data_IF_842053414088
#
_entry.id   IF_842053414088
#
_cell.length_a   1.000
_cell.length_b   1.000
_cell.length_c   1.000
_cell.angle_alpha   90.00
_cell.angle_beta   90.00
_cell.angle_gamma   90.00
#
_symmetry.space_group_name_H-M   'P 1'
#
loop_
_entity.id
_entity.type
_entity.pdbx_description
1 polymer ?
#
# COMPACT_ATOMS: atom_id res chain seq x y z
N UNK A 1 -37.72 31.60 29.97
CA UNK A 1 -37.85 30.08 29.81
C UNK A 1 -36.38 29.16 29.90
N UNK A 2 -35.87 28.57 30.24
CA UNK A 2 -34.73 28.49 30.51
C UNK A 2 -34.60 27.04 29.24
N UNK A 3 -33.08 27.11 28.28
CA UNK A 3 -32.83 26.11 27.63
C UNK A 3 -32.26 25.11 28.86
N UNK A 4 -32.67 23.82 28.48
CA UNK A 4 -32.19 23.04 29.46
C UNK A 4 -31.15 22.38 28.71
N UNK A 5 -29.26 22.28 29.08
CA UNK A 5 -28.50 21.74 28.81
C UNK A 5 -28.26 20.32 28.60
N UNK A 6 -28.05 19.56 27.61
CA UNK A 6 -28.54 18.33 27.66
C UNK A 6 -26.74 17.84 27.85
N UNK A 7 -26.13 17.19 28.99
CA UNK A 7 -24.94 17.22 29.26
C UNK A 7 -24.71 15.66 27.90
N UNK A 8 -23.79 16.01 27.57
CA UNK A 8 -22.97 15.44 26.01
C UNK A 8 -22.54 14.59 27.10
N UNK A 9 -22.63 12.77 27.40
CA UNK A 9 -22.04 12.16 27.54
C UNK A 9 -21.13 11.54 26.88
N UNK A 10 -19.59 12.18 26.86
CA UNK A 10 -18.64 11.55 26.06
C UNK A 10 -18.28 10.33 26.77
N UNK A 11 -19.40 9.39 26.08
CA UNK A 11 -19.53 7.58 26.00
C UNK A 11 -18.05 7.52 25.26
N UNK A 12 -16.96 7.50 25.45
CA UNK A 12 -15.88 7.12 24.89
C UNK A 12 -15.78 5.36 24.84
N UNK A 13 -16.72 4.63 24.48
CA UNK A 13 -16.36 3.77 24.55
C UNK A 13 -15.20 3.36 23.65
N UNK A 14 -13.95 2.75 24.44
CA UNK A 14 -12.72 2.19 23.52
C UNK A 14 -13.32 1.52 22.68
N UNK A 15 -12.88 1.99 21.48
CA UNK A 15 -12.51 1.55 20.17
C UNK A 15 -12.89 -0.50 20.55
N UNK A 16 -14.13 -1.15 19.71
CA UNK A 16 -14.24 -2.23 19.91
C UNK A 16 -13.15 -2.94 19.46
N UNK A 17 -12.16 -3.97 19.06
CA UNK A 17 -11.18 -4.26 18.89
C UNK A 17 -11.02 -4.45 16.94
N UNK A 18 -11.58 -3.13 16.24
CA UNK A 18 -11.04 -3.26 15.05
C UNK A 18 -9.92 -3.50 14.77
N UNK A 19 -9.08 -3.95 15.84
CA UNK A 19 -7.70 -3.85 15.80
C UNK A 19 -7.44 -5.37 15.91
N UNK A 20 -7.60 -6.12 16.70
CA UNK A 20 -8.03 -7.44 16.67
C UNK A 20 -8.38 -8.15 15.67
N UNK A 21 -9.15 -7.49 14.18
CA UNK A 21 -9.56 -7.85 13.45
C UNK A 21 -8.04 -7.63 12.13
N UNK A 22 -7.06 -6.53 12.76
CA UNK A 22 -6.35 -6.17 11.72
C UNK A 22 -5.22 -6.97 12.00
N UNK A 23 -4.76 -7.17 13.32
CA UNK A 23 -4.09 -8.20 13.72
C UNK A 23 -4.02 -9.55 13.39
N UNK A 24 -5.11 -10.33 13.38
CA UNK A 24 -6.05 -10.94 13.13
C UNK A 24 -6.25 -11.34 11.62
N UNK A 25 -6.19 -9.86 10.75
CA UNK A 25 -6.60 -10.25 8.78
C UNK A 25 -4.62 -10.45 8.90
N UNK A 26 -3.85 -10.12 9.62
CA UNK A 26 -2.33 -10.51 8.91
C UNK A 26 -1.63 -11.81 9.92
N UNK A 27 -2.71 -12.26 10.65
CA UNK A 27 -2.97 -13.62 11.47
C UNK A 27 -3.95 -14.33 10.42
N UNK A 28 -4.77 -13.85 10.01
CA UNK A 28 -5.95 -14.68 8.98
C UNK A 28 -5.78 -14.71 8.17
N UNK A 29 -4.71 -13.89 6.76
CA UNK A 29 -3.90 -14.69 5.93
C UNK A 29 -3.30 -15.73 6.58
N UNK A 30 -2.47 -16.32 7.31
CA UNK A 30 -1.81 -17.55 7.85
C UNK A 30 -3.17 -18.18 8.84
N UNK A 31 -4.44 -17.89 8.73
CA UNK A 31 -5.29 -18.42 9.51
C UNK A 31 -6.70 -18.98 9.17
N UNK A 32 -6.61 -18.74 7.90
CA UNK A 32 -7.83 -18.88 6.72
C UNK A 32 -7.46 -20.05 6.03
N UNK A 33 -6.55 -21.28 6.64
CA UNK A 33 -6.05 -22.38 6.55
C UNK A 33 -6.76 -23.19 7.50
N UNK A 34 -7.21 -22.71 8.74
CA UNK A 34 -8.19 -23.12 9.99
C UNK A 34 -9.43 -23.28 9.62
N UNK A 35 -9.88 -24.00 10.62
CA UNK A 35 -11.76 -24.16 10.65
C UNK A 35 -12.10 -22.99 11.15
N UNK A 36 -12.93 -22.08 11.02
CA UNK A 36 -13.33 -21.01 12.24
C UNK A 36 -14.28 -21.06 13.06
N UNK A 37 -14.87 -22.58 13.21
CA UNK A 37 -14.85 -23.12 14.60
C UNK A 37 -13.93 -23.70 15.83
N UNK A 38 -12.95 -23.57 15.59
CA UNK A 38 -11.47 -24.05 16.80
C UNK A 38 -11.38 -22.93 17.68
N UNK A 39 -11.66 -22.91 19.04
CA UNK A 39 -11.34 -21.97 20.13
C UNK A 39 -9.59 -21.57 19.89
N UNK A 40 -8.91 -20.96 20.29
CA UNK A 40 -8.09 -20.16 19.65
C UNK A 40 -7.52 -20.58 20.65
N UNK A 41 -5.95 -21.46 20.16
CA UNK A 41 -5.05 -21.74 21.15
C UNK A 41 -4.49 -20.56 22.29
N UNK A 42 -3.81 -21.38 23.45
CA UNK A 42 -3.29 -20.37 24.34
C UNK A 42 -2.30 -19.45 23.48
N UNK A 43 -1.25 -19.83 22.76
CA UNK A 43 -0.18 -18.80 21.77
C UNK A 43 -0.86 -18.27 21.06
N UNK A 44 -1.98 -18.58 20.33
CA UNK A 44 -3.32 -17.22 19.72
C UNK A 44 -3.47 -16.50 20.38
N UNK A 45 -4.11 -16.34 21.82
CA UNK A 45 -4.29 -15.83 22.78
C UNK A 45 -3.37 -15.21 23.06
N UNK A 46 -2.43 -15.71 23.65
CA UNK A 46 -1.20 -14.91 24.09
C UNK A 46 -0.47 -13.54 22.87
N UNK A 47 -0.11 -14.05 21.70
CA UNK A 47 -0.20 -13.16 20.34
C UNK A 47 -0.72 -11.95 19.91
N UNK A 48 -2.57 -12.52 20.57
CA UNK A 48 -3.38 -11.00 20.09
C UNK A 48 -3.22 -10.38 21.61
N UNK A 49 -3.32 -10.78 22.77
CA UNK A 49 -2.65 -9.91 23.66
C UNK A 49 -2.03 -9.00 23.24
N UNK A 50 -0.56 -9.84 22.97
CA UNK A 50 0.75 -8.77 22.74
C UNK A 50 0.41 -7.83 21.85
N UNK A 51 -0.37 -8.25 20.89
CA UNK A 51 -0.45 -7.15 19.68
C UNK A 51 -1.60 -6.42 20.26
N UNK A 52 -2.50 -6.65 21.11
CA UNK A 52 -3.83 -5.31 21.75
C UNK A 52 -2.47 -4.68 22.46
N UNK A 53 -1.96 -4.69 23.19
CA UNK A 53 -0.65 -3.92 23.82
C UNK A 53 0.17 -2.96 23.02
N UNK A 54 0.71 -3.45 21.73
CA UNK A 54 1.57 -2.94 21.27
C UNK A 54 0.93 -1.73 20.26
N UNK A 55 -0.49 -2.36 19.97
CA UNK A 55 -1.10 -1.24 19.39
C UNK A 55 -1.70 0.07 20.27
N UNK A 56 -2.16 -0.57 21.74
CA UNK A 56 -2.31 0.54 22.76
C UNK A 56 -1.27 1.84 23.01
N UNK A 57 0.04 1.28 23.21
CA UNK A 57 1.35 1.83 22.85
C UNK A 57 1.46 2.66 21.64
N UNK A 58 1.00 2.33 20.76
CA UNK A 58 0.89 3.09 19.54
C UNK A 58 -0.28 4.29 19.73
N UNK A 59 -1.29 4.00 19.39
CA UNK A 59 -2.03 5.23 19.84
C UNK A 59 -1.68 6.16 21.44
N UNK A 60 -1.03 5.74 22.23
CA UNK A 60 -0.91 6.51 23.08
C UNK A 60 0.40 7.71 22.32
N UNK A 61 1.58 6.75 21.72
CA UNK A 61 2.80 7.33 21.22
C UNK A 61 1.92 8.78 20.30
N UNK A 62 0.90 8.37 19.54
CA UNK A 62 0.31 9.02 18.31
C UNK A 62 -0.64 10.23 18.77
N UNK A 63 -0.88 10.08 20.32
CA UNK A 63 -1.74 11.00 21.02
C UNK A 63 -0.82 12.12 21.11
N UNK A 64 0.41 11.67 21.87
CA UNK A 64 1.49 12.32 22.40
C UNK A 64 2.10 13.07 21.35
N UNK A 65 2.29 12.37 20.15
CA UNK A 65 2.58 13.66 18.93
C UNK A 65 1.76 14.65 18.06
N UNK A 66 0.26 13.82 18.14
CA UNK A 66 -0.72 14.70 17.68
C UNK A 66 -0.59 16.51 18.73
N UNK A 67 -0.71 15.87 20.35
CA UNK A 67 -0.61 17.19 20.93
C UNK A 67 0.33 18.51 20.25
N UNK A 68 1.75 17.69 19.88
CA UNK A 68 2.56 19.43 19.58
C UNK A 68 2.32 19.35 18.03
N UNK A 69 1.53 18.72 17.33
CA UNK A 69 1.63 18.89 16.02
C UNK A 69 1.96 19.59 15.10
N UNK A 70 3.12 19.76 14.16
CA UNK A 70 2.93 21.30 13.29
C UNK A 70 2.19 21.75 12.76
N UNK A 71 1.45 20.96 11.77
CA UNK A 71 -0.41 20.57 11.26
C UNK A 71 -0.77 20.10 11.82
N UNK A 72 -1.61 20.63 12.52
CA UNK A 72 -2.65 19.94 13.48
C UNK A 72 -3.65 19.45 12.37
N UNK A 73 -4.47 20.55 11.78
CA UNK A 73 -5.25 20.32 10.76
C UNK A 73 -5.02 18.71 10.02
N UNK A 74 -4.25 18.60 9.47
CA UNK A 74 -3.72 17.14 8.84
C UNK A 74 -4.30 16.07 9.69
N UNK A 75 -4.76 16.14 11.01
CA UNK A 75 -4.78 14.82 11.99
C UNK A 75 -6.51 15.25 12.10
N UNK A 76 -7.31 16.13 11.37
CA UNK A 76 -8.60 16.25 11.13
C UNK A 76 -9.19 14.87 10.55
N UNK A 77 -10.25 14.35 10.57
CA UNK A 77 -10.77 12.70 10.31
C UNK A 77 -11.71 13.36 9.05
N UNK A 78 -11.37 14.12 8.35
CA UNK A 78 -11.88 14.63 6.89
C UNK A 78 -11.10 14.98 5.99
N UNK A 79 -11.09 15.15 4.59
CA UNK A 79 -10.27 15.63 3.98
C UNK A 79 -11.01 16.85 3.22
N UNK A 80 -10.36 18.23 3.89
CA UNK A 80 -9.99 19.36 2.90
C UNK A 80 -9.78 19.77 1.88
N UNK A 81 -11.07 20.44 1.16
CA UNK A 81 -10.83 20.36 -0.34
C UNK A 81 -9.00 21.23 -0.83
N UNK A 82 -8.76 21.92 0.33
CA UNK A 82 -7.28 22.42 -0.02
C UNK A 82 -6.22 21.03 -0.05
N UNK A 83 -6.63 19.81 0.03
CA UNK A 83 -5.34 19.00 -0.20
C UNK A 83 -5.58 18.12 -1.18
N UNK A 84 -6.40 18.62 -1.97
CA UNK A 84 -6.58 18.05 -3.07
C UNK A 84 -6.26 18.66 -4.39
N UNK A 85 -5.87 18.21 -5.68
CA UNK A 85 -5.33 19.37 -6.92
C UNK A 85 -6.83 19.39 -7.28
N UNK A 86 -6.85 20.82 -7.70
CA UNK A 86 -8.26 21.19 -8.17
C UNK A 86 -9.09 20.79 -9.12
N UNK A 87 -8.46 20.13 -10.14
CA UNK A 87 -9.03 19.13 -11.10
C UNK A 87 -9.78 17.73 -10.07
N UNK A 88 -8.89 17.31 -9.37
CA UNK A 88 -9.40 16.22 -8.40
C UNK A 88 -10.53 16.54 -7.88
N UNK A 89 -10.61 17.53 -6.92
CA UNK A 89 -11.67 18.03 -6.37
C UNK A 89 -12.78 18.19 -6.78
N UNK A 90 -12.76 18.97 -8.36
CA UNK A 90 -13.94 19.20 -9.46
C UNK A 90 -14.18 17.81 -9.93
N UNK A 91 -13.43 16.44 -10.43
CA UNK A 91 -14.01 15.37 -10.79
C UNK A 91 -14.73 14.99 -9.64
N UNK A 92 -14.35 14.84 -8.02
CA UNK A 92 -15.11 14.20 -6.92
C UNK A 92 -16.71 15.02 -7.15
N UNK A 93 -16.32 15.94 -6.77
CA UNK A 93 -17.81 16.91 -7.18
C UNK A 93 -18.70 16.95 -8.02
N UNK A 94 -18.44 16.27 -9.56
CA UNK A 94 -18.52 16.00 -10.99
C UNK A 94 -19.36 14.68 -10.76
N UNK A 95 -19.33 13.93 -10.35
CA UNK A 95 -19.71 12.76 -9.73
C UNK A 95 -18.78 11.52 -10.63
N UNK A 96 -19.47 10.67 -10.80
CA UNK A 96 -18.77 9.42 -11.71
C UNK A 96 -18.41 9.41 -13.21
N UNK A 97 -19.03 10.04 -13.87
CA UNK A 97 -17.90 10.54 -14.93
C UNK A 97 -16.91 11.19 -14.93
N UNK A 98 -17.16 12.13 -13.87
CA UNK A 98 -16.09 13.42 -14.25
C UNK A 98 -14.98 12.71 -13.66
N UNK A 99 -14.88 11.45 -12.92
CA UNK A 99 -13.64 11.06 -12.21
C UNK A 99 -13.36 9.82 -12.84
N UNK A 100 -13.59 9.09 -14.16
CA UNK A 100 -14.00 8.44 -14.88
C UNK A 100 -12.80 9.38 -16.00
N UNK A 101 -13.41 10.11 -15.79
CA UNK A 101 -13.00 11.44 -17.02
C UNK A 101 -11.19 11.73 -16.63
N UNK A 102 -11.39 11.79 -15.50
CA UNK A 102 -10.09 12.41 -14.91
C UNK A 102 -8.82 11.26 -14.85
N UNK A 103 -9.35 10.16 -14.31
CA UNK A 103 -8.66 9.15 -14.25
C UNK A 103 -7.58 8.17 -15.59
N UNK A 104 -6.82 8.70 -16.31
CA UNK A 104 -6.01 8.23 -17.10
C UNK A 104 -5.52 6.70 -17.15
N UNK A 105 -6.31 5.46 -17.91
CA UNK A 105 -5.58 4.21 -18.42
C UNK A 105 -4.58 4.24 -18.50
N UNK A 106 -2.99 4.59 -18.01
CA UNK A 106 -1.62 4.74 -18.80
C UNK A 106 -0.93 3.16 -18.91
N UNK A 107 -1.44 1.49 -18.51
CA UNK A 107 -1.58 0.64 -18.65
C UNK A 107 -3.07 -0.17 -18.33
N UNK A 108 -2.85 -1.48 -19.01
CA UNK A 108 -4.07 -2.11 -18.73
C UNK A 108 -4.24 -2.27 -17.08
N UNK A 109 -5.47 -1.57 -16.69
CA UNK A 109 -5.67 -1.60 -15.08
C UNK A 109 -4.42 -1.04 -14.11
N UNK A 110 -4.54 0.12 -15.01
CA UNK A 110 -3.29 1.15 -14.33
C UNK A 110 -3.66 2.17 -14.59
N UNK A 111 -4.13 3.29 -13.57
CA UNK A 111 -4.77 4.39 -13.76
C UNK A 111 -3.63 5.41 -12.80
N UNK A 112 -3.45 6.78 -13.87
CA UNK A 112 -2.75 7.59 -13.00
C UNK A 112 -3.46 9.07 -13.47
N UNK A 113 -3.53 10.13 -12.12
CA UNK A 113 -4.30 11.06 -11.85
C UNK A 113 -3.68 12.08 -10.81
N UNK A 114 -3.74 13.66 -11.67
CA UNK A 114 -3.56 14.28 -10.25
C UNK A 114 -4.56 14.19 -9.28
N UNK A 115 -4.07 14.05 -7.94
CA UNK A 115 -5.04 13.87 -6.88
C UNK A 115 -4.68 14.85 -5.24
N UNK A 116 -3.32 14.99 -5.34
CA UNK A 116 -2.63 15.92 -3.92
C UNK A 116 -2.66 17.25 -4.04
N UNK A 117 -2.73 18.26 -3.52
CA UNK A 117 -1.82 19.88 -3.58
C UNK A 117 -0.48 19.56 -3.03
N UNK A 118 0.16 20.31 -3.77
CA UNK A 118 2.04 20.19 -3.71
C UNK A 118 1.83 21.09 -2.12
N UNK A 119 1.14 21.59 -1.77
CA UNK A 119 0.89 21.91 -0.35
C UNK A 119 0.62 21.23 0.84
N UNK A 120 -0.13 20.24 0.49
CA UNK A 120 -0.50 18.94 1.12
C UNK A 120 0.74 17.91 1.12
N UNK A 121 1.48 17.66 0.42
CA UNK A 121 2.41 16.79 0.36
C UNK A 121 3.46 17.73 0.95
N UNK A 122 3.84 18.76 1.06
CA UNK A 122 4.78 19.27 1.72
C UNK A 122 4.50 19.26 3.19
N UNK A 123 3.33 19.75 3.66
CA UNK A 123 2.97 19.87 5.49
C UNK A 123 3.32 18.68 5.61
N UNK A 124 2.73 17.54 4.59
CA UNK A 124 2.73 16.00 5.43
C UNK A 124 4.06 15.74 5.88
N UNK A 125 4.66 15.95 4.29
CA UNK A 125 6.57 16.33 4.41
C UNK A 125 6.80 16.67 5.53
N UNK A 126 6.53 17.77 5.89
CA UNK A 126 7.22 17.96 7.12
C UNK A 126 7.25 17.90 8.39
N UNK A 127 5.58 17.38 8.70
CA UNK A 127 5.48 16.71 9.80
C UNK A 127 5.82 15.32 10.04
N UNK A 128 5.75 14.26 9.04
CA UNK A 128 6.69 13.14 9.48
C UNK A 128 7.78 13.43 9.36
N UNK A 129 8.77 14.68 9.24
CA UNK A 129 10.10 14.86 9.25
C UNK A 129 10.27 15.11 10.96
N UNK A 130 9.35 15.44 11.21
CA UNK A 130 9.64 15.85 12.38
C UNK A 130 9.00 14.96 13.53
N UNK A 131 7.95 14.08 12.83
CA UNK A 131 7.59 12.59 13.56
C UNK A 131 8.95 11.86 14.05
N UNK A 132 9.66 12.06 13.00
CA UNK A 132 10.85 11.17 12.96
C UNK A 132 12.02 11.71 13.85
N UNK A 133 11.88 13.05 14.40
CA UNK A 133 12.77 13.76 15.29
C UNK A 133 12.28 13.97 16.54
N UNK A 134 11.19 13.57 16.50
CA UNK A 134 9.91 13.33 17.72
C UNK A 134 10.74 12.58 18.68
N UNK A 135 11.93 11.45 18.23
CA UNK A 135 12.44 10.37 19.46
C UNK A 135 11.12 9.24 19.58
N UNK A 136 10.32 9.46 19.42
CA UNK A 136 8.69 8.48 19.21
C UNK A 136 9.35 7.39 18.39
N UNK A 137 8.61 6.17 18.55
CA UNK A 137 8.96 4.83 17.54
C UNK A 137 8.53 4.98 16.86
N UNK A 138 9.04 4.86 15.66
CA UNK A 138 8.66 5.02 14.08
C UNK A 138 8.66 3.35 13.76
N UNK A 139 7.80 3.02 13.49
CA UNK A 139 6.85 1.92 12.69
C UNK A 139 7.43 1.64 11.39
N UNK A 140 8.27 0.95 10.65
CA UNK A 140 8.82 0.34 9.69
C UNK A 140 7.39 0.09 8.50
N UNK A 141 7.47 0.69 7.53
CA UNK A 141 6.65 0.52 6.29
C UNK A 141 6.41 -0.99 6.02
N UNK A 142 6.85 -1.58 6.00
CA UNK A 142 6.72 -3.63 5.18
C UNK A 142 7.68 -3.42 5.80
N UNK A 143 7.96 -4.96 5.16
CA UNK A 143 9.06 -6.37 4.90
C UNK A 143 10.16 -5.98 4.38
N UNK A 144 9.98 -5.22 3.08
CA UNK A 144 10.85 -4.77 2.23
C UNK A 144 11.38 -3.50 2.06
N UNK A 145 10.54 -2.40 2.30
CA UNK A 145 11.25 -1.36 2.88
C UNK A 145 12.14 -0.91 3.86
N UNK A 146 13.28 -0.41 4.22
CA UNK A 146 13.66 -0.26 5.53
C UNK A 146 13.75 1.15 5.73
N UNK A 147 13.11 1.98 5.45
CA UNK A 147 13.42 3.60 5.41
C UNK A 147 12.00 4.18 5.06
N UNK A 148 10.96 4.64 5.50
CA UNK A 148 10.03 5.74 5.79
C UNK A 148 8.89 4.98 6.99
N UNK A 149 7.74 5.49 6.58
CA UNK A 149 6.93 4.88 8.49
C UNK A 149 5.24 4.72 7.92
N UNK A 150 5.09 4.00 8.98
CA UNK A 150 3.60 3.74 8.76
C UNK A 150 2.34 5.34 9.38
N UNK A 151 2.05 5.77 8.95
CA UNK A 151 0.99 6.60 9.04
C UNK A 151 0.25 6.82 9.85
N UNK A 152 -0.74 5.38 9.86
CA UNK A 152 -1.52 4.89 10.87
C UNK A 152 -0.95 4.80 12.19
N UNK A 153 0.23 4.56 12.33
CA UNK A 153 0.67 4.64 13.73
C UNK A 153 1.47 6.22 14.32
N UNK A 154 1.57 7.01 13.13
CA UNK A 154 1.83 8.37 13.40
C UNK A 154 0.62 8.89 14.04
N UNK A 155 -0.81 8.43 14.11
CA UNK A 155 -1.80 9.24 14.22
C UNK A 155 -2.32 9.73 13.11
N UNK A 156 -2.25 9.02 11.98
CA UNK A 156 -2.99 10.02 10.68
C UNK A 156 -3.60 8.97 10.29
N UNK A 157 -4.29 7.84 10.73
CA UNK A 157 -5.55 6.51 10.52
C UNK A 157 -6.68 7.05 10.31
N UNK A 158 -7.45 8.27 11.15
CA UNK A 158 -8.33 8.56 11.12
C UNK A 158 -8.79 9.32 10.02
N UNK A 159 -7.53 10.22 9.60
CA UNK A 159 -7.22 10.78 8.05
C UNK A 159 -7.21 10.44 6.64
N UNK A 160 -6.44 9.43 6.90
CA UNK A 160 -6.30 8.21 6.02
C UNK A 160 -7.63 7.66 5.88
N UNK A 161 -8.56 7.64 6.64
CA UNK A 161 -9.57 6.66 6.63
C UNK A 161 -10.68 7.76 5.71
N UNK A 162 -10.79 9.06 6.13
CA UNK A 162 -11.32 9.95 4.94
C UNK A 162 -11.09 10.03 4.07
N UNK A 163 -9.35 10.06 3.40
CA UNK A 163 -8.89 9.55 2.26
C UNK A 163 -9.62 8.61 1.31
N UNK A 164 -9.63 7.74 2.32
CA UNK A 164 -9.59 6.39 1.51
C UNK A 164 -11.37 6.41 1.15
N UNK A 165 -12.48 7.01 2.07
CA UNK A 165 -13.70 6.96 2.56
C UNK A 165 -14.39 7.59 0.96
N UNK A 166 -13.43 9.10 1.02
CA UNK A 166 -13.68 10.32 0.11
C UNK A 166 -13.43 10.35 -1.66
N UNK A 167 -12.43 9.93 -1.26
CA UNK A 167 -11.66 10.22 -2.95
C UNK A 167 -11.18 8.39 -2.88
N UNK A 168 -10.87 7.59 -2.13
CA UNK A 168 -10.01 6.49 -3.04
C UNK A 168 -10.89 5.54 -3.66
N UNK A 169 -11.96 5.28 -2.77
CA UNK A 169 -13.10 4.36 -2.59
C UNK A 169 -13.95 4.51 -3.55
N UNK A 170 -14.90 6.16 -4.13
CA UNK A 170 -15.54 6.18 -5.04
C UNK A 170 -14.77 5.87 -6.57
N UNK A 171 -13.72 6.50 -6.23
CA UNK A 171 -13.06 5.70 -8.11
C UNK A 171 -12.39 4.36 -8.09
N UNK A 172 -11.76 3.57 -7.12
CA UNK A 172 -11.99 2.12 -6.70
C UNK A 172 -13.45 1.66 -7.45
N UNK A 173 -14.81 1.71 -6.75
CA UNK A 173 -15.33 1.26 -7.10
C UNK A 173 -15.70 1.36 -8.65
N UNK A 174 -15.99 2.45 -9.41
CA UNK A 174 -15.86 2.84 -10.85
C UNK A 174 -14.47 1.55 -11.34
N UNK A 175 -13.43 2.18 -11.37
CA UNK A 175 -12.15 1.24 -11.90
C UNK A 175 -12.22 -0.53 -11.65
N UNK A 176 -12.59 -1.15 -10.40
CA UNK A 176 -12.12 -2.01 -10.10
C UNK A 176 -13.49 -3.02 -9.06
N UNK A 177 -14.94 -2.52 -9.63
CA UNK A 177 -15.73 -3.45 -8.96
C UNK A 177 -15.57 -4.80 -8.57
N UNK A 178 -14.60 -5.46 -9.47
CA UNK A 178 -14.78 -7.32 -9.07
C UNK A 178 -13.18 -7.45 -8.71
N UNK A 179 -12.30 -6.12 -8.27
CA UNK A 179 -11.57 -6.29 -7.50
C UNK A 179 -11.31 -5.88 -6.06
N UNK A 180 -12.26 -6.14 -5.51
CA UNK A 180 -12.25 -5.09 -3.72
C UNK A 180 -12.05 -3.64 -4.21
N UNK A 181 -12.90 -3.05 -4.75
CA UNK A 181 -12.81 -1.56 -5.45
C UNK A 181 -14.01 -0.83 -3.96
N UNK A 182 -14.73 -1.99 -3.35
CA UNK A 182 -15.40 -1.66 -2.45
C UNK A 182 -14.55 -1.91 -1.21
N UNK A 183 -13.06 -0.87 -0.67
CA UNK A 183 -12.30 -1.02 0.09
C UNK A 183 -13.33 -0.63 1.63
N UNK A 184 -12.83 -1.19 2.94
CA UNK A 184 -13.27 -1.01 4.20
C UNK A 184 -12.27 -0.91 5.08
N UNK A 185 -10.41 -1.49 4.69
CA UNK A 185 -9.78 -1.12 5.46
C UNK A 185 -8.66 -0.87 4.46
N UNK A 186 -7.52 -0.36 5.71
CA UNK A 186 -6.57 0.48 4.67
C UNK A 186 -4.89 -0.02 5.62
N UNK A 187 -4.13 -0.29 5.10
CA UNK A 187 -2.51 0.19 5.40
C UNK A 187 -2.06 1.02 5.06
N UNK A 188 -1.74 2.52 5.30
CA UNK A 188 -1.37 3.69 4.63
C UNK A 188 0.28 3.81 5.34
N UNK A 189 1.34 3.97 4.48
CA UNK A 189 2.60 4.39 5.07
C UNK A 189 2.86 4.89 3.73
N UNK A 190 4.23 5.74 4.13
CA UNK A 190 4.70 6.51 3.40
C UNK A 190 6.43 5.32 3.32
N UNK A 191 6.53 5.63 1.85
CA UNK A 191 8.41 5.05 1.76
C UNK A 191 9.01 6.15 0.93
N UNK A 192 10.50 6.11 1.32
CA UNK A 192 11.68 6.62 0.89
C UNK A 192 12.41 6.40 0.20
N UNK A 193 13.29 6.57 -0.59
CA UNK A 193 14.12 6.19 -1.26
C UNK A 193 15.35 7.55 -1.64
N UNK A 194 16.55 7.49 -1.18
CA UNK A 194 17.67 7.77 -1.83
C UNK A 194 19.02 7.20 -1.36
N UNK A 195 19.99 8.04 -2.10
CA UNK A 195 21.31 7.27 -2.01
C UNK A 195 22.03 6.60 -0.81
N UNK A 196 22.22 6.09 -0.60
CA UNK A 196 23.10 5.66 0.72
C UNK A 196 21.94 4.98 1.64
N UNK A 197 20.48 4.91 1.21
CA UNK A 197 19.60 4.01 1.97
C UNK A 197 18.79 3.19 1.23
N UNK A 198 17.43 2.72 0.92
CA UNK A 198 16.90 1.82 -0.07
C UNK A 198 16.74 2.76 -1.30
N UNK A 199 17.73 2.42 -2.25
CA UNK A 199 17.60 2.83 -4.19
C UNK A 199 16.51 2.48 -4.57
N UNK A 200 15.82 1.43 -4.33
CA UNK A 200 14.31 1.26 -5.36
C UNK A 200 13.29 -0.37 -5.05
N UNK A 201 12.74 -0.71 -4.83
CA UNK A 201 12.27 -2.01 -4.72
C UNK A 201 12.03 -2.69 -5.89
N UNK A 202 12.86 -4.28 -5.67
CA UNK A 202 12.39 -5.53 -6.65
C UNK A 202 10.73 -5.32 -6.85
N UNK A 203 10.54 -6.20 -8.03
CA UNK A 203 9.76 -6.68 -8.58
C UNK A 203 8.71 -7.45 -7.65
N UNK A 204 7.48 -7.16 -7.35
CA UNK A 204 6.39 -7.54 -6.32
C UNK A 204 4.99 -7.23 -6.93
N UNK A 205 4.08 -8.21 -6.05
CA UNK A 205 2.84 -7.73 -5.99
C UNK A 205 2.68 -7.44 -4.56
N UNK A 206 1.54 -6.18 -4.03
CA UNK A 206 1.22 -6.02 -2.83
C UNK A 206 0.02 -6.65 -1.97
N UNK A 207 0.07 -6.31 -0.74
CA UNK A 207 -0.82 -6.94 0.25
C UNK A 207 -2.03 -6.32 -0.03
N UNK A 208 -2.79 -5.61 -0.90
CA UNK A 208 -3.91 -5.22 -1.02
C UNK A 208 -4.58 -5.59 -2.41
N UNK A 209 -5.94 -5.36 -1.97
CA UNK A 209 -7.07 -5.25 -3.26
C UNK A 209 -6.55 -4.09 -4.09
N UNK A 210 -6.59 -3.18 -3.82
CA UNK A 210 -6.26 -1.91 -4.78
C UNK A 210 -5.08 -1.18 -3.87
N UNK A 211 -4.41 -0.81 -4.77
CA UNK A 211 -2.75 0.11 -4.13
C UNK A 211 -3.32 1.60 -4.78
N UNK A 212 -3.31 2.44 -4.15
CA UNK A 212 -3.13 3.29 -4.11
C UNK A 212 -1.35 4.27 -3.89
N UNK A 213 -0.39 4.67 -5.00
CA UNK A 213 0.43 5.54 -4.49
C UNK A 213 0.74 6.55 -5.32
N UNK A 214 1.22 7.92 -4.32
CA UNK A 214 1.16 8.85 -4.95
C UNK A 214 2.60 9.34 -4.38
N UNK A 215 3.20 10.58 -5.53
CA UNK A 215 4.32 11.09 -5.23
C UNK A 215 4.19 12.10 -4.25
N UNK A 216 5.34 11.97 -3.14
CA UNK A 216 4.69 13.33 -2.38
C UNK A 216 6.05 14.30 -2.47
N UNK A 217 7.16 13.77 -3.59
CA UNK A 217 8.47 15.02 -3.47
C UNK A 217 9.41 14.48 -3.17
N UNK A 218 10.36 14.57 -2.75
CA UNK A 218 11.15 15.86 -3.19
C UNK A 218 11.77 15.98 -4.78
N UNK A 219 13.01 16.50 -4.97
CA UNK A 219 13.33 16.64 -5.81
C UNK A 219 14.42 15.33 -6.17
N UNK A 220 14.05 14.86 -7.29
CA UNK A 220 15.04 13.23 -7.61
C UNK A 220 15.25 12.99 -8.98
N UNK A 221 15.82 12.12 -9.71
CA UNK A 221 15.80 11.70 -10.83
C UNK A 221 15.87 9.91 -10.84
N UNK A 222 15.73 9.17 -11.64
CA UNK A 222 15.27 7.65 -11.98
C UNK A 222 14.07 7.67 -10.83
N UNK A 223 14.16 6.29 -10.38
CA UNK A 223 13.09 5.77 -9.18
C UNK A 223 12.00 5.99 -10.30
N UNK A 224 11.61 5.41 -11.33
CA UNK A 224 9.89 5.62 -11.52
C UNK A 224 9.55 3.95 -11.23
N UNK A 225 8.50 3.86 -11.44
CA UNK A 225 7.84 2.53 -10.77
C UNK A 225 7.35 1.70 -12.43
N UNK A 226 7.81 0.33 -12.23
CA UNK A 226 7.86 -0.32 -13.59
C UNK A 226 6.71 -0.97 -13.56
N UNK A 227 5.52 -1.59 -13.93
CA UNK A 227 4.37 -2.14 -14.37
C UNK A 227 4.76 -3.41 -15.30
N UNK A 228 4.47 -4.98 -15.01
CA UNK A 228 5.23 -5.76 -15.63
C UNK A 228 3.49 -6.45 -15.80
N UNK A 229 2.41 -6.33 -15.81
CA UNK A 229 0.92 -7.21 -15.42
C UNK A 229 0.64 -8.09 -14.51
N UNK A 230 -0.96 -8.46 -14.45
CA UNK A 230 -1.20 -9.16 -13.34
C UNK A 230 -0.55 -10.58 -13.58
N UNK A 231 -0.09 -11.34 -12.29
CA UNK A 231 0.26 -12.03 -11.82
C UNK A 231 -0.54 -13.63 -12.14
N UNK A 232 -0.14 -14.50 -12.83
CA UNK A 232 -0.80 -15.89 -13.38
C UNK A 232 -1.80 -15.21 -14.73
N UNK A 233 -1.72 -13.73 -15.50
CA UNK A 233 -2.45 -13.96 -16.78
C UNK A 233 -1.23 -14.28 -17.57
N UNK A 234 -1.97 -15.17 -18.15
CA UNK A 234 -1.32 -15.61 -19.36
C UNK A 234 -1.13 -15.00 -20.50
N UNK A 235 0.02 -14.49 -21.10
CA UNK A 235 0.26 -14.11 -22.23
C UNK A 235 -0.08 -15.18 -23.23
N UNK A 236 -1.73 -14.93 -23.66
CA UNK A 236 -2.03 -15.71 -24.39
C UNK A 236 -1.76 -15.70 -26.00
N UNK A 237 -0.20 -16.02 -26.62
CA UNK A 237 -0.13 -15.95 -27.75
C UNK A 237 1.56 -16.82 -27.60
N UNK A 238 1.88 -17.80 -26.89
CA UNK A 238 2.63 -18.44 -27.30
C UNK A 238 2.07 -19.69 -27.74
N UNK A 239 2.22 -20.73 -28.95
CA UNK A 239 2.21 -21.74 -29.39
C UNK A 239 2.63 -22.68 -28.38
N UNK A 240 1.80 -23.62 -28.15
CA UNK A 240 2.61 -24.67 -27.82
C UNK A 240 3.53 -25.55 -27.97
N UNK A 241 4.90 -24.91 -27.21
CA UNK A 241 6.32 -25.69 -27.54
C UNK A 241 6.77 -24.82 -27.97
N UNK A 242 6.78 -23.21 -27.66
CA UNK A 242 7.73 -21.90 -27.65
C UNK A 242 7.68 -21.39 -26.38
N UNK A 243 8.66 -21.62 -25.79
CA UNK A 243 8.91 -20.71 -24.86
C UNK A 243 9.81 -19.52 -25.53
N UNK A 244 8.64 -18.28 -25.12
CA UNK A 244 9.59 -17.47 -25.72
C UNK A 244 10.73 -16.34 -25.43
N UNK A 245 11.88 -16.81 -25.62
CA UNK A 245 13.08 -16.20 -25.84
C UNK A 245 13.30 -14.94 -25.51
N UNK A 246 13.44 -14.42 -24.59
CA UNK A 246 14.01 -12.96 -24.66
C UNK A 246 12.99 -12.07 -24.73
N UNK A 247 11.46 -11.71 -24.66
CA UNK A 247 10.45 -10.85 -24.64
C UNK A 247 10.16 -10.37 -23.20
N UNK A 248 10.55 -10.43 -22.06
CA UNK A 248 9.52 -9.46 -21.37
C UNK A 248 9.40 -8.11 -21.27
N UNK A 249 8.14 -8.15 -21.86
CA UNK A 249 7.76 -6.36 -22.03
C UNK A 249 7.33 -6.28 -20.65
N UNK A 250 8.06 -5.01 -20.53
CA UNK A 250 7.86 -3.60 -19.12
C UNK A 250 6.52 -3.45 -20.10
N UNK A 251 5.21 -3.20 -19.47
CA UNK A 251 3.70 -2.85 -19.83
C UNK A 251 3.81 -1.63 -19.60
N UNK A 252 4.26 -0.93 -18.92
CA UNK A 252 4.34 0.56 -18.50
C UNK A 252 5.73 0.61 -17.36
N UNK A 253 6.31 2.35 -17.25
CA UNK A 253 7.01 2.67 -16.59
C UNK A 253 6.63 4.14 -16.12
N UNK A 254 6.16 4.66 -15.04
CA UNK A 254 5.56 5.55 -14.66
C UNK A 254 6.60 6.44 -14.38
N UNK A 255 6.61 8.04 -14.79
CA UNK A 255 7.39 8.61 -14.08
C UNK A 255 6.43 9.56 -12.90
N UNK A 256 7.24 9.47 -11.44
CA UNK A 256 6.83 10.42 -10.54
C UNK A 256 6.52 11.76 -10.71
N UNK A 257 5.42 12.40 -10.75
CA UNK A 257 4.90 13.60 -10.45
C UNK A 257 4.52 14.22 -9.09
N UNK A 258 5.09 14.96 -8.58
CA UNK A 258 4.23 15.24 -7.00
C UNK A 258 2.50 15.65 -6.87
N UNK A 259 2.24 14.85 -6.30
CA UNK A 259 0.61 14.89 -5.94
C UNK A 259 -0.14 14.29 -7.39
N UNK A 260 0.96 13.80 -7.76
CA UNK A 260 0.37 12.68 -9.13
C UNK A 260 0.02 11.46 -8.21
N UNK A 261 -1.16 10.59 -8.89
CA UNK A 261 -1.14 9.49 -8.18
C UNK A 261 -1.34 8.68 -9.27
N UNK A 262 -1.05 6.95 -8.79
CA UNK A 262 -1.25 5.77 -9.36
C UNK A 262 -2.41 5.26 -8.87
N UNK A 263 -3.25 4.32 -9.08
CA UNK A 263 -3.98 3.41 -8.65
C UNK A 263 -4.09 2.18 -9.46
N UNK A 264 -4.16 0.67 -8.94
CA UNK A 264 -4.25 0.01 -9.69
C UNK A 264 -4.40 -1.51 -8.55
N UNK A 265 -4.62 -2.50 -9.26
CA UNK A 265 -4.62 -3.64 -8.18
C UNK A 265 -3.58 -4.19 -7.22
N UNK A 266 -3.95 -4.59 -6.07
CA UNK A 266 -2.53 -5.19 -5.28
C UNK A 266 -2.25 -6.13 -6.45
N UNK A 267 -2.64 -7.20 -6.39
CA UNK A 267 -2.16 -8.39 -7.77
C UNK A 267 -1.00 -7.75 -9.14
N UNK A 268 -0.91 -6.36 -9.41
CA UNK A 268 -0.45 -5.85 -10.49
C UNK A 268 0.77 -5.97 -10.08
N UNK A 269 1.68 -6.83 -10.79
CA UNK A 269 3.13 -6.81 -10.29
C UNK A 269 4.25 -5.61 -10.77
N UNK A 270 4.42 -4.68 -9.96
CA UNK A 270 5.51 -3.81 -10.08
C UNK A 270 6.86 -3.41 -8.97
N UNK A 271 7.68 -3.02 -9.43
CA UNK A 271 8.75 -2.19 -9.03
C UNK A 271 9.34 -0.78 -8.65
N UNK A 272 9.93 -0.32 -7.91
CA UNK A 272 10.47 0.69 -7.62
C UNK A 272 11.95 0.55 -8.77
N UNK A 273 12.22 1.95 -9.25
CA UNK A 273 13.06 1.37 -9.95
C UNK A 273 14.21 2.51 -9.01
N UNK A 274 15.53 2.11 -9.50
CA UNK A 274 16.55 2.68 -8.29
C UNK A 274 16.92 4.39 -8.52
N UNK A 275 16.67 5.13 -7.96
CA UNK A 275 17.16 6.32 -6.80
C UNK A 275 18.72 6.79 -8.00
N UNK A 276 18.86 7.68 -8.94
CA UNK A 276 19.61 8.00 -9.55
C UNK A 276 20.34 9.60 -8.18
N UNK A 277 19.40 9.96 -8.21
CA UNK A 277 19.68 11.06 -7.38
C UNK A 277 18.54 12.22 -6.57
N UNK A 278 19.12 12.61 -5.68
CA UNK A 278 18.00 13.29 -4.75
C UNK A 278 16.99 12.25 -4.09
N UNK A 279 16.00 12.65 -3.62
CA UNK A 279 14.99 11.77 -2.19
C UNK A 279 13.39 12.00 -2.88
N UNK A 280 13.41 10.39 -2.51
CA UNK A 280 11.76 10.55 -3.36
C UNK A 280 11.15 9.66 -2.23
N UNK A 281 9.73 10.68 -1.86
CA UNK A 281 8.60 10.08 -1.02
C UNK A 281 7.24 9.79 -1.64
N UNK A 282 6.87 8.66 -1.21
CA UNK A 282 5.93 8.08 -1.49
C UNK A 282 4.71 7.46 -0.43
N UNK A 283 3.35 8.33 -0.60
CA UNK A 283 2.71 8.20 0.06
C UNK A 283 1.79 6.30 -0.65
N UNK A 284 1.39 5.39 0.20
CA UNK A 284 1.33 4.22 -0.25
C UNK A 284 -0.70 3.68 0.22
N UNK A 285 -0.97 3.54 -0.09
CA UNK A 285 -1.96 3.30 0.96
C UNK A 285 -2.56 2.05 0.32
N UNK A 286 -2.25 0.68 0.98
CA UNK A 286 -3.16 -0.55 0.84
C UNK A 286 -4.60 -0.89 1.23
N UNK A 287 -5.86 -0.39 0.23
CA UNK A 287 -7.09 -0.95 0.47
C UNK A 287 -7.60 -2.61 0.35
N UNK A 288 -7.98 -2.70 1.26
CA UNK A 288 -8.35 -4.18 1.75
C UNK A 288 -10.37 -3.96 1.42
N UNK A 289 -10.81 -5.03 0.80
CA UNK A 289 -12.29 -5.01 1.14
C UNK A 289 -12.81 -6.53 1.53
N UNK A 290 -13.31 -6.27 2.98
CA UNK A 290 -13.83 -7.94 3.86
C UNK A 290 -14.43 -8.61 2.59
N UNK A 291 -15.57 -7.87 2.08
CA UNK A 291 -16.70 -8.66 1.00
C UNK A 291 -16.27 -9.15 0.06
N UNK A 292 -14.97 -8.32 -0.46
CA UNK A 292 -14.47 -9.25 -1.91
C UNK A 292 -13.46 -10.73 -1.07
N UNK A 293 -12.85 -10.27 -0.24
CA UNK A 293 -11.81 -11.06 0.69
C UNK A 293 -12.45 -12.25 0.90
N UNK A 294 -13.87 -12.02 1.44
CA UNK A 294 -14.52 -13.21 2.05
C UNK A 294 -15.66 -13.96 0.53
N UNK A 295 -15.26 -13.35 -0.63
CA UNK A 295 -16.14 -14.11 -1.22
C UNK A 295 -15.54 -15.01 -2.10
N UNK A 296 -16.62 -16.67 -2.60
CA UNK A 296 -15.79 -17.67 -3.71
C UNK A 296 -14.78 -17.25 -4.48
N UNK A 297 -15.01 -16.17 -5.01
CA UNK A 297 -14.11 -16.11 -5.85
C UNK A 297 -12.43 -15.99 -5.78
N UNK A 298 -12.64 -15.12 -4.63
CA UNK A 298 -11.08 -14.73 -3.64
C UNK A 298 -10.75 -15.94 -3.46
N UNK A 299 -11.73 -16.24 -2.45
CA UNK A 299 -11.19 -17.71 -2.06
C UNK A 299 -10.66 -18.73 -2.75
N UNK A 300 -11.35 -18.81 -3.88
CA UNK A 300 -11.15 -19.91 -4.72
C UNK A 300 -9.62 -19.62 -5.89
N UNK A 301 -9.28 -18.21 -5.75
CA UNK A 301 -8.18 -17.47 -6.63
C UNK A 301 -7.10 -17.59 -5.78
N UNK A 302 -7.40 -17.44 -4.21
CA UNK A 302 -6.05 -17.50 -3.70
C UNK A 302 -6.02 -17.91 -2.67
N UNK A 303 -6.90 -18.92 -2.16
CA UNK A 303 -6.36 -20.36 -1.29
C UNK A 303 -5.37 -21.18 -2.08
N UNK A 304 -4.11 -20.98 -2.73
CA UNK A 304 -3.17 -21.70 -3.08
C UNK A 304 -3.07 -22.65 -1.40
N UNK A 305 -3.54 -23.58 -1.55
CA UNK A 305 -2.54 -24.13 -0.32
C UNK A 305 -1.64 -24.51 -0.29
N UNK A 306 -0.73 -24.16 1.13
CA UNK A 306 0.75 -23.97 1.23
C UNK A 306 1.28 -25.61 0.50
N UNK A 307 0.49 -26.90 0.37
CA UNK A 307 0.81 -28.12 -0.20
C UNK A 307 0.92 -27.81 -1.58
N UNK A 308 0.10 -26.75 -2.24
CA UNK A 308 0.66 -26.54 -3.63
C UNK A 308 1.46 -25.75 -4.22
N UNK A 309 2.38 -24.81 -2.82
CA UNK A 309 3.44 -24.28 -3.54
C UNK A 309 4.86 -25.26 -3.08
N UNK A 310 4.69 -26.63 -2.64
CA UNK A 310 5.89 -27.56 -2.45
C UNK A 310 6.19 -28.23 -4.05
N UNK A 311 5.14 -28.18 -4.91
CA UNK A 311 5.20 -28.38 -6.10
C UNK A 311 5.57 -27.30 -6.95
N UNK A 312 6.88 -26.49 -6.63
CA UNK A 312 7.37 -25.35 -7.46
C UNK A 312 5.91 -25.08 -8.56
N UNK A 313 5.29 -24.34 -8.26
CA UNK A 313 4.78 -23.57 -9.71
C UNK A 313 5.77 -23.13 -10.62
N UNK A 314 5.57 -23.30 -11.71
CA UNK A 314 6.67 -23.34 -13.16
C UNK A 314 6.71 -21.40 -12.53
N UNK A 315 8.53 -21.11 -12.57
CA UNK A 315 8.87 -19.81 -12.31
C UNK A 315 7.74 -18.99 -13.56
N UNK A 316 6.75 -17.80 -12.89
CA UNK A 316 6.11 -16.33 -13.54
C UNK A 316 7.22 -16.25 -15.35
N UNK A 317 6.90 -16.52 -16.02
CA UNK A 317 8.15 -16.36 -17.64
C UNK A 317 7.84 -14.81 -17.65
N UNK A 318 7.32 -14.01 -16.80
CA UNK A 318 7.24 -12.56 -16.85
C UNK A 318 7.82 -11.86 -15.47
N UNK A 319 8.46 -12.92 -14.68
CA UNK A 319 9.27 -12.25 -13.27
C UNK A 319 10.26 -11.25 -13.72
N UNK A 320 10.26 -10.46 -12.74
CA UNK A 320 12.03 -9.93 -13.06
C UNK A 320 12.48 -9.25 -12.28
N UNK A 321 11.83 -10.59 -11.15
CA UNK A 321 12.30 -9.72 -9.99
C UNK A 321 14.21 -10.59 -9.88
N UNK A 322 15.18 -9.93 -9.32
CA UNK A 322 16.38 -10.17 -8.85
C UNK A 322 16.94 -10.90 -8.37
N UNK A 323 15.79 -11.73 -7.14
CA UNK A 323 16.15 -12.49 -6.20
C UNK A 323 15.91 -14.16 -6.30
N UNK A 324 14.48 -14.22 -7.50
CA UNK A 324 14.08 -15.35 -8.43
C UNK A 324 14.17 -15.43 -9.53
N UNK A 325 14.76 -14.24 -10.38
CA UNK A 325 14.79 -14.33 -11.59
C UNK A 325 16.43 -14.62 -12.86
N UNK A 326 16.19 -15.65 -13.27
CA UNK A 326 17.76 -16.04 -13.77
C UNK A 326 18.32 -15.23 -14.75
N UNK A 327 17.35 -14.42 -15.41
CA UNK A 327 17.73 -13.81 -16.60
C UNK A 327 17.76 -12.15 -16.48
N UNK A 328 17.47 -11.95 -14.92
CA UNK A 328 17.66 -10.91 -14.79
C UNK A 328 18.45 -9.52 -14.96
N UNK A 329 19.87 -10.52 -14.80
CA UNK A 329 21.07 -9.44 -15.77
C UNK A 329 20.99 -9.13 -17.04
N UNK A 330 20.56 -9.95 -17.71
CA UNK A 330 20.11 -9.51 -18.97
C UNK A 330 19.63 -8.26 -19.33
N UNK A 331 18.60 -7.45 -18.42
CA UNK A 331 17.38 -6.73 -18.69
C UNK A 331 18.29 -5.49 -18.13
N UNK A 332 18.35 -5.83 -16.61
CA UNK A 332 19.32 -4.47 -15.98
C UNK A 332 20.29 -5.31 -14.61
N UNK A 333 22.02 -4.42 -15.08
CA UNK A 333 22.32 -4.86 -14.21
C UNK A 333 22.46 -4.42 -12.54
N UNK A 334 22.77 -5.96 -12.11
CA UNK A 334 22.86 -5.60 -10.49
C UNK A 334 23.45 -4.93 -9.99
N UNK A 335 23.54 -3.95 -9.05
CA UNK A 335 24.03 -3.11 -8.24
C UNK A 335 24.52 -4.04 -7.02
N UNK A 336 25.94 -3.87 -6.63
CA UNK A 336 26.66 -4.49 -6.29
C UNK A 336 26.10 -5.36 -4.53
N UNK A 337 24.82 -4.60 -3.87
CA UNK A 337 24.31 -4.85 -2.65
C UNK A 337 23.01 -5.67 -3.23
N UNK A 338 22.46 -5.79 -4.38
CA UNK A 338 21.80 -6.19 -4.82
C UNK A 338 21.64 -7.43 -5.52
N UNK A 339 22.98 -8.10 -6.23
CA UNK A 339 24.05 -9.02 -6.21
C UNK A 339 24.10 -9.45 -5.21
N UNK A 340 24.73 -9.08 -4.15
CA UNK A 340 25.10 -9.84 -2.87
C UNK A 340 23.83 -10.74 -2.32
N UNK A 341 22.38 -9.75 -2.29
CA UNK A 341 21.55 -10.22 -1.31
C UNK A 341 21.07 -11.61 -2.41
N UNK A 342 20.85 -11.19 -3.73
CA UNK A 342 20.43 -12.21 -4.64
C UNK A 342 21.39 -13.91 -4.41
N UNK A 343 22.94 -13.66 -3.83
CA UNK A 343 23.75 -15.02 -4.08
C UNK A 343 23.56 -15.25 -2.73
N UNK A 344 22.80 -14.15 -1.59
CA UNK A 344 22.81 -14.95 -0.12
C UNK A 344 20.97 -15.74 -0.23
N UNK A 345 20.32 -15.21 -0.91
CA UNK A 345 18.73 -16.22 -1.35
C UNK A 345 19.05 -17.68 -1.80
N UNK A 346 19.84 -17.31 -2.80
CA UNK A 346 20.18 -18.92 -3.61
C UNK A 346 21.23 -20.02 -2.54
N UNK A 347 21.90 -19.15 -1.67
CA UNK A 347 22.54 -20.07 -0.93
C UNK A 347 21.93 -20.70 0.22
N UNK A 348 20.47 -20.16 0.63
CA UNK A 348 19.68 -20.07 1.73
C UNK A 348 18.22 -21.40 1.20
N UNK A 349 18.37 -21.71 0.22
CA UNK A 349 17.09 -22.23 -0.53
C UNK A 349 17.99 -24.17 -0.84
#
# INVERSE_FOLDING_TARGET
EAEEEVPVEAGWMAPEPRFSLRGALELFEAMLCAPLEAEPTAQERAAWEAAATRHAETLADAATYRAGALHPQLFEPRVQPRWLAPSFAAALGGGPHALLAHAEEVAAGVYAFDMLSEAFCTQLLAELARHEESGLPVVRPNTMNNYGVVLNACGFERTMDALQRDCVTPLARLLFPQQGGDADHHHTFMVQYRQGEDLGLDMHTDASDITLNVCLGKEFTGAGLTFCGLRGASTAAAAPGEQPKGERHFSYRHTHVKGRAILHCGHHRHGADDIASGERFNLIMWSKSSSYRLSQGFLARYQLRPSDRAGGAPPDPVCLSYTHDDDYEEYLELAPDKRAKRDASRRGG
#
